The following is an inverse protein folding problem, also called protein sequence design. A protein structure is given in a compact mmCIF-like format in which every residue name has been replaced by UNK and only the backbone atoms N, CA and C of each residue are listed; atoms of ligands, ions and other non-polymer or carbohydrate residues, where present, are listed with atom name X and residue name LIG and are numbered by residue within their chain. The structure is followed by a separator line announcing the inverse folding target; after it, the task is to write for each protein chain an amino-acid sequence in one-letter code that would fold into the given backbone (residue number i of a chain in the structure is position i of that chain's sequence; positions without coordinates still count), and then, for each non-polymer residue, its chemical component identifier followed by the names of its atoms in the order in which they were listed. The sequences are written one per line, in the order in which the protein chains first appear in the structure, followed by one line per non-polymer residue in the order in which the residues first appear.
data_IF_408308210710
#
_entry.id   IF_408308210710
#
_cell.length_a   1.000
_cell.length_b   1.000
_cell.length_c   1.000
_cell.angle_alpha   90.00
_cell.angle_beta   90.00
_cell.angle_gamma   90.00
#
_symmetry.space_group_name_H-M   'P 1'
#
loop_
_entity.id
_entity.type
_entity.pdbx_description
1 polymer ?
#
# COMPACT_ATOMS: atom_id res chain seq x y z
N UNK A 1 -87.18 7.90 -11.14
CA UNK A 1 -86.40 8.23 -12.05
C UNK A 1 -85.62 7.15 -12.23
N UNK A 2 -85.63 6.51 -13.16
CA UNK A 2 -84.75 5.14 -13.34
C UNK A 2 -83.55 5.55 -13.95
N UNK A 3 -82.23 5.81 -13.20
CA UNK A 3 -81.12 6.03 -13.89
C UNK A 3 -80.49 4.75 -14.54
N UNK A 4 -80.76 4.43 -15.71
CA UNK A 4 -80.14 2.84 -16.14
C UNK A 4 -79.00 3.47 -16.59
N UNK A 5 -77.82 3.61 -15.98
CA UNK A 5 -76.54 3.30 -16.49
C UNK A 5 -75.80 2.34 -16.67
N UNK A 6 -75.75 1.72 -17.99
CA UNK A 6 -75.31 0.33 -18.77
C UNK A 6 -73.58 0.67 -18.29
N UNK A 7 -73.09 0.01 -17.13
CA UNK A 7 -71.80 0.01 -16.72
C UNK A 7 -70.92 -0.39 -17.38
N UNK A 8 -70.18 0.31 -18.38
CA UNK A 8 -68.75 -0.29 -19.29
C UNK A 8 -68.09 -1.84 -18.55
N UNK A 9 -68.04 -2.41 -19.63
CA UNK A 9 -67.03 -3.65 -18.61
C UNK A 9 -66.27 -3.13 -18.19
N UNK A 10 -65.35 -2.00 -18.62
CA UNK A 10 -64.19 -1.88 -18.36
C UNK A 10 -64.14 -0.87 -16.36
N UNK A 11 -65.29 -0.17 -16.29
CA UNK A 11 -65.89 -0.03 -15.01
C UNK A 11 -66.29 -0.80 -14.00
N UNK A 12 -66.80 -1.80 -14.76
CA UNK A 12 -67.09 -3.52 -13.74
C UNK A 12 -65.94 -3.88 -13.06
N UNK A 13 -64.73 -4.46 -14.39
CA UNK A 13 -63.45 -5.22 -13.99
C UNK A 13 -62.90 -3.92 -13.39
N UNK A 14 -63.20 -2.35 -13.21
CA UNK A 14 -62.36 -1.94 -12.44
C UNK A 14 -62.64 -1.96 -11.18
N UNK A 15 -64.26 -2.09 -10.60
CA UNK A 15 -64.87 -2.10 -9.31
C UNK A 15 -64.57 -3.55 -8.63
N UNK A 16 -63.99 -4.65 -9.42
CA UNK A 16 -63.73 -5.82 -8.73
C UNK A 16 -61.86 -5.62 -8.03
N UNK A 17 -61.00 -4.68 -9.69
CA UNK A 17 -59.63 -4.95 -8.84
C UNK A 17 -59.89 -4.05 -8.03
N UNK A 18 -60.64 -3.04 -7.68
CA UNK A 18 -60.60 -2.28 -6.03
C UNK A 18 -61.02 -3.22 -4.45
N UNK A 19 -61.43 -4.33 -5.38
CA UNK A 19 -62.04 -5.18 -3.80
C UNK A 19 -60.65 -6.43 -3.70
N UNK A 20 -59.91 -6.28 -4.29
CA UNK A 20 -58.74 -7.30 -4.19
C UNK A 20 -57.46 -6.70 -3.49
N UNK A 21 -57.89 -7.77 -2.12
CA UNK A 21 -57.20 -7.18 -1.09
C UNK A 21 -55.90 -8.09 -1.06
N UNK A 22 -54.86 -7.95 -0.58
CA UNK A 22 -53.60 -8.85 -0.25
C UNK A 22 -53.35 -9.02 1.48
N UNK A 23 -53.00 -9.98 1.91
CA UNK A 23 -52.84 -10.62 2.90
C UNK A 23 -51.23 -10.51 3.30
N UNK A 24 -50.91 -9.56 3.86
CA UNK A 24 -49.54 -10.27 4.73
C UNK A 24 -48.88 -11.35 5.32
N UNK A 25 -48.12 -11.92 4.69
CA UNK A 25 -47.43 -13.61 5.57
C UNK A 25 -47.50 -13.53 7.26
N UNK A 26 -47.56 -14.36 7.68
CA UNK A 26 -47.71 -14.79 8.81
C UNK A 26 -45.89 -15.26 9.33
N UNK A 27 -45.54 -14.71 10.58
CA UNK A 27 -44.36 -15.20 11.24
C UNK A 27 -43.34 -14.07 10.63
N UNK A 28 -42.14 -14.42 10.60
CA UNK A 28 -41.09 -13.70 9.85
C UNK A 28 -39.90 -14.23 9.50
N UNK A 29 -39.18 -13.47 8.39
CA UNK A 29 -37.97 -13.88 7.71
C UNK A 29 -38.37 -15.33 6.93
N UNK A 30 -37.59 -16.41 6.91
CA UNK A 30 -37.06 -17.45 6.74
C UNK A 30 -38.36 -18.39 6.92
N UNK A 31 -39.17 -18.62 8.01
CA UNK A 31 -40.08 -18.56 8.48
C UNK A 31 -41.37 -18.25 8.27
N UNK A 32 -41.69 -17.19 7.35
CA UNK A 32 -43.10 -16.82 7.07
C UNK A 32 -43.37 -17.72 6.48
N UNK A 33 -44.92 -17.60 6.42
CA UNK A 33 -46.02 -18.85 5.45
C UNK A 33 -47.31 -18.04 6.03
N UNK A 34 -48.43 -18.81 4.70
CA UNK A 34 -49.81 -18.53 5.10
C UNK A 34 -50.55 -19.85 4.75
N UNK A 35 -51.62 -19.66 5.53
CA UNK A 35 -52.65 -20.80 5.32
C UNK A 35 -53.17 -20.99 4.56
N UNK A 36 -53.20 -22.63 3.95
CA UNK A 36 -53.70 -22.32 2.97
C UNK A 36 -55.60 -22.72 3.53
N UNK A 37 -56.18 -22.38 2.54
CA UNK A 37 -57.57 -22.08 3.19
C UNK A 37 -58.48 -23.64 2.96
N UNK A 38 -57.59 -24.70 2.23
CA UNK A 38 -58.45 -25.53 1.75
C UNK A 38 -58.21 -26.88 2.76
N UNK A 39 -56.99 -26.97 2.87
CA UNK A 39 -55.98 -27.99 3.88
C UNK A 39 -55.78 -27.18 5.35
N UNK A 40 -55.84 -26.19 5.47
CA UNK A 40 -54.87 -25.64 6.48
C UNK A 40 -53.98 -25.86 6.80
N UNK A 41 -52.84 -25.92 5.80
CA UNK A 41 -51.63 -26.31 6.40
C UNK A 41 -50.74 -25.47 6.09
N UNK A 42 -49.35 -24.86 6.88
CA UNK A 42 -48.63 -23.84 6.48
C UNK A 42 -48.25 -24.01 5.27
N UNK A 43 -48.17 -23.00 4.16
CA UNK A 43 -47.26 -23.18 2.97
C UNK A 43 -46.35 -21.86 3.16
N UNK A 44 -44.81 -22.19 3.28
CA UNK A 44 -43.64 -21.58 3.02
C UNK A 44 -43.93 -20.12 2.20
N UNK A 45 -44.39 -19.02 2.89
CA UNK A 45 -44.57 -17.43 1.72
C UNK A 45 -43.72 -17.43 0.95
N UNK A 46 -41.99 -17.72 1.00
CA UNK A 46 -41.41 -17.11 0.43
C UNK A 46 -41.07 -18.37 -0.94
N UNK A 47 -41.18 -19.48 -0.71
CA UNK A 47 -41.58 -20.89 -2.10
C UNK A 47 -42.89 -20.85 -2.63
N UNK A 48 -43.95 -19.97 -1.94
CA UNK A 48 -45.02 -20.57 -2.63
C UNK A 48 -45.18 -19.84 -4.15
N UNK A 49 -46.16 -20.81 -4.85
CA UNK A 49 -46.16 -19.95 -6.54
C UNK A 49 -47.23 -19.42 -6.43
N UNK A 50 -47.70 -19.19 -8.04
CA UNK A 50 -48.47 -17.95 -8.24
C UNK A 50 -49.78 -18.10 -7.79
N UNK A 51 -50.32 -19.86 -7.96
CA UNK A 51 -51.53 -20.36 -7.36
C UNK A 51 -51.75 -20.40 -5.83
N UNK A 52 -50.74 -20.78 -4.93
CA UNK A 52 -51.07 -20.59 -3.82
C UNK A 52 -51.38 -19.66 -3.04
N UNK A 53 -50.38 -18.41 -4.18
CA UNK A 53 -50.10 -17.08 -3.57
C UNK A 53 -51.64 -16.22 -3.41
N UNK A 54 -52.28 -16.12 -5.08
CA UNK A 54 -53.76 -15.99 -5.56
C UNK A 54 -54.18 -16.50 -4.51
N UNK A 55 -54.55 -18.15 -4.24
CA UNK A 55 -55.48 -18.39 -3.22
C UNK A 55 -56.10 -17.86 -1.67
N UNK A 56 -54.38 -17.67 -1.24
CA UNK A 56 -54.15 -17.88 -0.28
C UNK A 56 -53.60 -16.38 0.79
N UNK A 57 -53.04 -15.79 -0.33
CA UNK A 57 -52.20 -14.62 0.36
C UNK A 57 -53.47 -13.33 -0.18
N UNK A 58 -54.08 -13.66 -1.31
CA UNK A 58 -55.15 -12.55 -1.13
C UNK A 58 -56.94 -13.55 -1.65
N UNK A 59 -58.04 -12.55 -1.29
CA UNK A 59 -59.62 -12.46 -1.31
C UNK A 59 -59.78 -13.16 -2.35
N UNK A 60 -59.12 -13.73 -3.14
CA UNK A 60 -59.24 -14.04 -4.75
C UNK A 60 -60.50 -15.35 -4.48
N UNK A 61 -61.06 -16.43 -3.87
CA UNK A 61 -61.57 -17.27 -3.51
C UNK A 61 -62.90 -16.32 -3.68
N UNK A 62 -63.06 -15.87 -2.57
CA UNK A 62 -64.10 -14.52 -2.31
C UNK A 62 -64.63 -14.25 -3.43
N UNK A 63 -64.11 -13.84 -3.93
CA UNK A 63 -64.10 -12.71 -5.42
C UNK A 63 -64.77 -13.56 -6.40
N UNK A 64 -63.79 -14.93 -6.64
CA UNK A 64 -64.13 -15.89 -7.73
C UNK A 64 -66.09 -16.30 -7.05
N UNK A 65 -66.51 -16.89 -5.98
CA UNK A 65 -67.61 -16.84 -6.26
C UNK A 65 -68.56 -15.86 -6.02
N UNK A 66 -68.36 -14.38 -5.57
CA UNK A 66 -69.46 -13.65 -5.77
C UNK A 66 -69.26 -13.23 -7.77
N UNK A 67 -68.38 -13.16 -8.79
CA UNK A 67 -68.40 -13.14 -9.56
C UNK A 67 -69.32 -13.75 -10.69
N UNK A 68 -69.14 -15.36 -9.90
CA UNK A 68 -69.58 -16.55 -10.78
C UNK A 68 -71.38 -16.36 -10.35
N UNK A 69 -71.40 -15.79 -9.37
CA UNK A 69 -72.79 -15.87 -9.10
C UNK A 69 -73.47 -14.31 -9.87
N UNK A 70 -72.57 -13.63 -9.68
CA UNK A 70 -73.41 -12.09 -10.64
C UNK A 70 -73.44 -12.03 -11.85
N UNK A 71 -72.63 -12.85 -12.93
CA UNK A 71 -72.57 -12.79 -14.23
C UNK A 71 -72.43 -13.71 -14.82
N UNK A 72 -72.93 -14.23 -16.32
CA UNK A 72 -72.87 -15.63 -17.06
C UNK A 72 -72.13 -15.24 -18.80
N UNK A 73 -72.30 -16.66 -18.99
CA UNK A 73 -71.73 -16.26 -20.30
C UNK A 73 -70.11 -15.78 -20.40
N UNK A 74 -69.67 -15.42 -21.46
CA UNK A 74 -68.27 -14.49 -21.94
C UNK A 74 -67.76 -13.93 -21.14
N UNK A 75 -69.51 -12.84 -20.99
CA UNK A 75 -68.71 -11.74 -19.93
C UNK A 75 -68.15 -11.99 -18.81
N UNK A 76 -68.82 -13.21 -17.66
CA UNK A 76 -67.98 -13.62 -16.59
C UNK A 76 -66.87 -14.13 -16.68
N UNK A 77 -66.70 -14.77 -17.78
CA UNK A 77 -64.85 -15.32 -17.81
C UNK A 77 -63.93 -14.10 -18.70
N UNK A 78 -64.97 -12.81 -19.30
CA UNK A 78 -63.62 -11.70 -19.23
C UNK A 78 -63.03 -11.17 -17.80
N UNK A 79 -64.39 -11.06 -17.31
CA UNK A 79 -64.15 -10.48 -15.82
C UNK A 79 -63.25 -11.71 -14.73
N UNK A 80 -63.78 -12.74 -14.95
CA UNK A 80 -62.96 -13.76 -13.75
C UNK A 80 -61.12 -13.86 -14.46
N UNK A 81 -61.22 -13.75 -15.62
CA UNK A 81 -60.03 -14.19 -15.91
C UNK A 81 -58.89 -12.49 -15.54
N UNK A 82 -59.68 -11.39 -16.10
CA UNK A 82 -58.49 -10.61 -15.31
C UNK A 82 -58.26 -10.20 -14.20
N UNK A 83 -59.52 -10.43 -13.20
CA UNK A 83 -59.58 -10.47 -11.83
C UNK A 83 -58.68 -11.69 -11.61
N UNK A 84 -58.22 -12.95 -12.01
CA UNK A 84 -57.61 -13.72 -11.74
C UNK A 84 -56.09 -13.35 -11.62
N UNK A 85 -56.00 -12.93 -12.98
CA UNK A 85 -54.62 -11.80 -13.13
C UNK A 85 -54.11 -11.09 -12.53
N UNK A 86 -55.02 -10.26 -12.08
CA UNK A 86 -54.83 -9.19 -10.83
C UNK A 86 -54.25 -9.13 -9.15
N UNK A 87 -55.12 -10.15 -9.32
CA UNK A 87 -55.01 -10.92 -7.80
C UNK A 87 -53.36 -11.50 -7.59
N UNK A 88 -52.83 -12.43 -8.73
CA UNK A 88 -51.56 -12.90 -9.14
C UNK A 88 -51.06 -11.99 -8.99
N UNK A 89 -50.92 -10.88 -9.62
CA UNK A 89 -50.12 -9.76 -9.89
C UNK A 89 -49.83 -9.37 -8.84
N UNK A 90 -50.84 -9.09 -8.10
CA UNK A 90 -50.64 -8.01 -7.01
C UNK A 90 -50.46 -8.56 -5.56
N UNK A 91 -50.73 -10.29 -5.38
CA UNK A 91 -49.85 -11.05 -4.86
C UNK A 91 -48.19 -11.12 -4.78
N UNK A 92 -47.59 -11.42 -5.80
CA UNK A 92 -46.49 -11.77 -6.49
C UNK A 92 -45.86 -10.38 -6.06
N UNK A 93 -46.16 -9.39 -6.39
CA UNK A 93 -45.61 -7.95 -6.21
C UNK A 93 -45.43 -7.90 -4.38
N UNK A 94 -46.55 -8.06 -3.35
CA UNK A 94 -46.50 -8.04 -2.38
C UNK A 94 -45.31 -8.97 -1.73
N UNK A 95 -45.23 -10.18 -2.08
CA UNK A 95 -44.38 -11.07 -2.08
C UNK A 95 -42.89 -10.59 -2.05
N UNK A 96 -42.94 -10.25 -3.36
CA UNK A 96 -41.54 -9.65 -3.78
C UNK A 96 -41.05 -8.63 -2.78
N UNK A 97 -41.65 -7.24 -3.19
CA UNK A 97 -41.87 -6.22 -1.98
C UNK A 97 -41.16 -6.67 -0.09
N UNK A 98 -42.00 -7.62 0.10
CA UNK A 98 -41.64 -8.37 1.49
C UNK A 98 -40.13 -8.95 1.48
N UNK A 99 -40.34 -10.06 0.38
CA UNK A 99 -38.65 -10.52 0.67
C UNK A 99 -37.71 -9.65 0.71
N UNK A 100 -37.43 -8.56 -0.63
CA UNK A 100 -36.56 -7.44 -0.40
C UNK A 100 -36.45 -6.68 0.76
N UNK A 101 -37.70 -5.78 1.75
CA UNK A 101 -37.51 -5.80 2.64
C UNK A 101 -37.27 -6.15 3.92
N UNK A 102 -37.69 -7.58 3.97
CA UNK A 102 -36.90 -8.66 5.06
C UNK A 102 -35.40 -9.39 4.87
N UNK A 103 -35.11 -9.22 3.69
CA UNK A 103 -33.38 -9.07 3.79
C UNK A 103 -32.66 -8.04 3.64
N UNK A 104 -33.43 -6.70 3.33
CA UNK A 104 -32.36 -5.73 2.87
C UNK A 104 -31.24 -5.36 3.96
N UNK A 105 -31.72 -5.56 5.30
CA UNK A 105 -30.61 -5.29 6.60
C UNK A 105 -29.62 -6.21 6.60
N UNK A 106 -30.18 -7.79 6.31
CA UNK A 106 -28.88 -8.89 6.33
C UNK A 106 -27.90 -8.53 4.70
N UNK A 107 -28.37 -8.11 4.29
CA UNK A 107 -27.45 -7.66 2.80
C UNK A 107 -26.61 -6.19 3.31
N UNK A 108 -27.52 -5.78 3.93
CA UNK A 108 -26.57 -4.33 4.03
C UNK A 108 -25.21 -4.86 5.21
N UNK A 109 -25.80 -5.42 6.51
CA UNK A 109 -24.62 -6.10 7.23
C UNK A 109 -23.92 -6.59 6.58
N UNK A 110 -24.05 -7.88 5.67
CA UNK A 110 -23.19 -8.38 5.16
C UNK A 110 -21.73 -7.68 4.42
N UNK A 111 -22.41 -6.22 3.76
CA UNK A 111 -21.57 -5.68 3.07
C UNK A 111 -20.52 -4.58 3.84
N UNK A 112 -21.33 -3.96 5.22
CA UNK A 112 -20.48 -3.34 5.55
C UNK A 112 -19.38 -4.30 6.40
N UNK A 113 -19.53 -5.43 6.95
CA UNK A 113 -18.58 -6.53 7.81
C UNK A 113 -17.84 -7.05 6.17
N UNK A 114 -17.94 -6.87 5.45
CA UNK A 114 -16.92 -7.14 4.50
C UNK A 114 -15.91 -5.96 4.06
N UNK A 115 -16.44 -4.92 3.87
CA UNK A 115 -15.63 -3.64 3.93
C UNK A 115 -15.20 -3.45 4.96
N UNK A 116 -15.47 -3.74 6.47
CA UNK A 116 -14.86 -3.71 7.46
C UNK A 116 -13.48 -4.55 7.66
N UNK A 117 -13.59 -5.91 7.14
CA UNK A 117 -12.68 -7.04 6.90
C UNK A 117 -11.59 -6.67 6.44
N UNK A 118 -11.97 -5.97 5.14
CA UNK A 118 -10.84 -5.67 4.62
C UNK A 118 -10.16 -4.15 4.08
N UNK A 119 -10.47 -2.97 5.30
CA UNK A 119 -9.92 -2.30 6.08
C UNK A 119 -9.32 -2.91 6.84
N UNK A 120 -9.50 -3.64 8.16
CA UNK A 120 -8.88 -4.11 8.97
C UNK A 120 -7.54 -4.89 8.48
N UNK A 121 -7.19 -5.68 7.45
CA UNK A 121 -6.27 -6.48 6.39
C UNK A 121 -5.55 -5.00 5.84
N UNK A 122 -5.90 -4.29 5.33
CA UNK A 122 -5.15 -2.91 5.02
C UNK A 122 -4.82 -2.45 5.90
N UNK A 123 -4.95 -2.04 6.87
CA UNK A 123 -4.24 -1.72 8.34
C UNK A 123 -3.17 -2.60 8.79
N UNK A 124 -3.59 -3.64 8.78
CA UNK A 124 -2.28 -4.69 9.33
C UNK A 124 -0.95 -4.45 8.27
N UNK A 125 -1.40 -4.58 7.30
CA UNK A 125 -0.13 -4.08 6.21
C UNK A 125 0.14 -2.80 6.21
N UNK A 126 -0.41 -2.03 6.49
CA UNK A 126 0.16 -0.69 6.76
C UNK A 126 1.46 -0.76 7.95
N UNK A 127 1.00 -1.49 8.80
CA UNK A 127 1.38 -1.52 9.46
C UNK A 127 2.59 -2.21 9.79
N UNK A 128 2.99 -3.75 9.01
CA UNK A 128 3.99 -4.15 8.85
C UNK A 128 4.84 -3.35 7.76
N UNK A 129 4.65 -2.70 6.89
CA UNK A 129 5.07 -1.52 5.65
C UNK A 129 5.80 -0.16 6.73
N UNK A 130 4.83 0.19 8.40
CA UNK A 130 6.00 1.09 8.76
C UNK A 130 7.08 0.30 9.78
N UNK A 131 6.52 -0.51 10.72
CA UNK A 131 7.37 -1.32 11.82
C UNK A 131 8.94 -1.40 10.85
N UNK A 132 8.89 -2.37 9.23
CA UNK A 132 9.83 -2.15 8.66
C UNK A 132 10.64 -1.23 8.30
N UNK A 133 10.10 0.08 7.89
CA UNK A 133 10.66 1.24 7.49
C UNK A 133 11.27 1.78 8.60
N UNK A 134 10.81 1.81 10.08
CA UNK A 134 11.37 2.26 11.22
C UNK A 134 12.54 1.13 11.53
N UNK A 135 12.19 -0.03 11.48
CA UNK A 135 14.01 -0.79 11.53
C UNK A 135 14.92 -0.41 10.59
N UNK A 136 15.00 -0.25 9.45
CA UNK A 136 15.60 0.59 8.39
C UNK A 136 16.26 1.56 8.81
N UNK A 137 15.09 2.33 9.18
CA UNK A 137 16.18 3.99 9.63
C UNK A 137 16.56 4.03 10.50
N UNK A 138 16.02 2.91 11.84
CA UNK A 138 17.09 2.61 12.88
C UNK A 138 18.55 2.54 12.55
N UNK A 139 18.80 1.38 11.56
CA UNK A 139 19.90 1.00 10.88
C UNK A 139 20.60 1.80 10.18
N UNK A 140 19.77 2.63 9.48
CA UNK A 140 20.87 3.87 8.73
C UNK A 140 21.35 4.60 9.52
N UNK A 141 20.36 4.87 10.51
CA UNK A 141 21.17 6.13 11.70
C UNK A 141 22.06 5.76 12.46
N UNK A 142 22.20 4.18 12.93
CA UNK A 142 23.30 4.06 13.21
C UNK A 142 24.55 3.72 12.58
N UNK A 143 24.52 3.89 11.23
CA UNK A 143 25.21 3.31 10.09
C UNK A 143 25.94 5.08 10.50
N UNK A 144 25.19 5.70 9.87
CA UNK A 144 25.88 6.97 9.96
C UNK A 144 26.37 7.67 11.05
N UNK A 145 26.00 7.30 11.86
CA UNK A 145 26.50 7.65 13.14
C UNK A 145 27.96 7.34 13.55
N UNK A 146 28.35 5.61 12.93
CA UNK A 146 29.26 4.95 12.89
C UNK A 146 30.45 5.68 11.85
N UNK A 147 29.99 5.65 10.40
CA UNK A 147 30.84 6.41 9.52
C UNK A 147 31.28 7.73 9.82
N UNK A 148 30.74 8.35 10.66
CA UNK A 148 30.66 10.04 10.78
C UNK A 148 31.94 9.86 11.77
N UNK A 149 31.89 9.08 12.75
CA UNK A 149 33.03 9.04 14.02
C UNK A 149 34.02 8.52 13.11
N UNK A 150 34.12 7.27 12.35
CA UNK A 150 35.47 6.66 11.59
C UNK A 150 36.14 7.82 10.63
N UNK A 151 35.09 9.07 9.96
CA UNK A 151 35.37 10.14 9.08
C UNK A 151 36.11 11.02 9.73
N UNK A 152 35.75 11.29 11.44
CA UNK A 152 36.19 12.32 12.11
C UNK A 152 37.65 11.85 12.13
N UNK A 153 37.82 10.80 12.80
CA UNK A 153 38.93 9.77 13.55
C UNK A 153 40.04 9.73 12.24
N UNK A 154 40.00 9.33 11.14
CA UNK A 154 40.54 9.53 9.66
C UNK A 154 41.05 11.05 9.65
N UNK A 155 39.96 12.12 9.64
CA UNK A 155 40.92 13.31 9.75
C UNK A 155 41.82 13.71 10.33
N UNK A 156 41.12 13.58 12.14
CA UNK A 156 42.35 14.14 12.79
C UNK A 156 43.45 13.23 12.75
N UNK A 157 43.72 11.78 12.41
CA UNK A 157 44.97 11.39 12.00
C UNK A 157 45.29 12.37 10.60
N UNK A 158 45.09 11.95 9.79
CA UNK A 158 45.49 12.80 8.73
C UNK A 158 46.05 14.11 9.05
N UNK A 159 45.21 15.30 9.74
CA UNK A 159 45.91 16.05 10.64
C UNK A 159 47.46 16.53 11.19
N UNK A 160 47.44 15.90 12.05
CA UNK A 160 48.69 15.17 12.57
C UNK A 160 49.81 14.60 11.65
N UNK A 161 49.22 14.30 10.67
CA UNK A 161 50.65 13.52 9.49
C UNK A 161 51.14 14.69 9.02
N UNK A 162 49.82 15.65 8.40
CA UNK A 162 50.31 16.90 8.07
C UNK A 162 51.30 17.49 8.49
N UNK A 163 50.61 17.70 9.43
CA UNK A 163 51.73 18.81 10.44
C UNK A 163 52.84 18.30 10.93
N UNK A 164 52.93 17.08 11.05
CA UNK A 164 54.53 16.26 10.97
C UNK A 164 55.16 16.69 9.54
N UNK A 165 54.54 16.31 8.74
CA UNK A 165 55.66 16.44 7.59
C UNK A 165 55.85 18.10 6.99
N UNK A 166 54.68 18.96 7.33
CA UNK A 166 55.14 20.56 7.65
C UNK A 166 56.28 20.68 8.53
N UNK A 167 56.50 20.16 9.37
CA UNK A 167 57.51 20.44 10.38
C UNK A 167 58.58 19.55 9.39
N UNK A 168 58.51 18.23 9.32
CA UNK A 168 60.04 18.43 7.97
C UNK A 168 60.37 18.58 7.14
N UNK A 169 59.46 19.14 6.45
CA UNK A 169 59.97 20.23 4.90
C UNK A 169 60.75 21.54 6.10
N UNK A 170 60.48 21.64 6.36
CA UNK A 170 61.02 22.93 7.26
C UNK A 170 62.61 22.40 7.78
N UNK A 171 61.81 21.59 8.24
CA UNK A 171 64.18 21.12 8.90
C UNK A 171 64.81 20.69 7.74
N UNK A 172 64.21 20.08 6.71
CA UNK A 172 64.99 19.97 5.31
C UNK A 172 65.55 20.77 4.74
N UNK A 173 64.56 22.36 4.55
CA UNK A 173 64.56 23.09 3.78
C UNK A 173 65.58 24.07 4.82
N UNK A 174 65.73 24.12 5.98
CA UNK A 174 67.04 24.79 6.75
C UNK A 174 67.95 24.13 6.43
N UNK A 175 68.20 22.91 6.57
CA UNK A 175 69.18 21.37 6.05
C UNK A 175 70.09 21.73 5.18
N UNK A 176 69.00 22.23 3.79
CA UNK A 176 69.57 22.42 2.99
C UNK A 176 69.85 24.01 2.02
N UNK A 177 69.48 24.67 2.87
CA UNK A 177 70.01 26.00 2.95
C UNK A 177 71.44 26.00 3.46
N UNK A 178 71.54 25.31 4.82
CA UNK A 178 73.52 25.25 5.26
C UNK A 178 73.89 24.49 4.39
N UNK A 179 73.51 23.80 3.85
CA UNK A 179 74.27 22.56 2.68
C UNK A 179 74.68 23.58 1.75
N UNK A 180 73.32 24.18 1.15
CA UNK A 180 74.35 25.78 -0.11
C UNK A 180 75.34 26.75 0.60
N UNK A 181 74.97 26.98 1.96
CA UNK A 181 76.04 27.76 2.33
C UNK A 181 77.89 27.14 2.36
N UNK A 182 77.84 25.80 2.69
CA UNK A 182 78.95 25.44 2.56
C UNK A 182 80.01 24.87 1.27
N UNK A 183 79.12 25.04 0.10
CA UNK A 183 79.31 24.55 -1.27
C UNK A 183 80.31 25.43 -1.59
N UNK A 184 80.45 26.65 -1.15
CA UNK A 184 81.83 27.67 -1.57
C UNK A 184 83.07 27.40 -0.87
N UNK A 185 82.35 27.22 0.50
CA UNK A 185 83.64 26.59 1.07
C UNK A 185 84.57 25.08 0.52
N UNK A 186 83.83 24.52 0.61
CA UNK A 186 84.35 23.00 -0.10
C UNK A 186 85.00 23.55 -1.20
N UNK A 187 84.53 23.92 -2.16
CA UNK A 187 85.09 24.44 -3.42
C UNK A 187 86.73 25.07 -3.00
N UNK A 188 86.33 26.33 -2.19
CA UNK A 188 87.75 26.66 -1.96
C UNK A 188 88.93 25.74 -1.04
N UNK A 189 88.39 24.98 -0.47
CA UNK A 189 89.24 24.00 0.38
C UNK A 189 89.93 22.98 -0.81
N UNK A 190 89.17 22.52 -1.69
CA UNK A 190 89.55 21.61 -2.19
C UNK A 190 89.93 22.27 -3.41
N UNK A 191 90.50 23.46 -3.87
CA UNK A 191 91.39 24.29 -4.34
C UNK A 191 92.98 24.33 -4.12
N UNK A 192 92.90 25.32 -2.45
CA UNK A 192 93.56 25.04 -1.65
C UNK A 192 94.40 23.68 -1.10
N UNK A 193 93.82 22.31 -1.54
CA UNK A 193 94.22 20.95 -1.34
C UNK A 193 94.78 20.76 -2.36
N UNK A 194 94.50 21.00 -3.85
CA UNK A 194 95.19 20.61 -4.92
C UNK A 194 96.50 21.31 -4.91
N UNK A 195 96.62 22.76 -4.34
CA UNK A 195 97.82 23.66 -4.64
C UNK A 195 98.64 23.00 -3.00
N UNK A 196 98.55 22.76 -2.38
CA UNK A 196 98.90 21.97 -1.61
C UNK A 196 100.12 20.42 -1.83
N UNK A 197 99.01 19.79 -2.33
CA UNK A 197 99.36 18.45 -2.71
C UNK A 197 100.75 18.38 -3.92
N UNK A 198 100.26 19.73 -4.55
CA UNK A 198 101.73 19.78 -5.36
C UNK A 198 102.84 20.57 -4.81
N UNK A 199 102.68 21.45 -4.31
CA UNK A 199 103.83 22.15 -3.66
C UNK A 199 104.04 20.32 -2.55
N UNK A 200 103.50 19.77 -2.00
CA UNK A 200 104.22 18.66 -1.07
C UNK A 200 105.38 17.72 -1.97
N UNK A 201 104.42 17.49 -3.14
CA UNK A 201 105.23 16.48 -4.46
C UNK A 201 106.50 17.29 -4.43
N UNK A 202 106.73 18.30 -4.78
CA UNK A 202 107.43 19.55 -5.15
C UNK A 202 108.78 19.53 -4.29
N UNK A 203 108.42 19.76 -2.95
CA UNK A 203 109.26 19.60 -1.78
C UNK A 203 109.58 17.98 -1.40
N UNK A 204 109.00 16.97 -1.46
CA UNK A 204 109.45 15.89 -1.93
C UNK A 204 110.52 15.28 -2.66
N UNK A 205 110.13 15.79 -4.09
CA UNK A 205 111.42 15.85 -4.93
C UNK A 205 112.79 16.53 -4.45
N UNK A 206 112.70 17.66 -4.00
CA UNK A 206 113.18 18.36 -3.69
C UNK A 206 114.30 17.89 -2.22
N UNK A 207 113.32 17.31 -1.50
CA UNK A 207 114.15 16.39 -0.19
C UNK A 207 115.39 15.42 -0.76
N UNK A 208 114.55 14.33 -1.85
CA UNK A 208 115.44 13.23 -2.38
C UNK A 208 116.24 13.85 -2.74
N UNK A 209 116.61 14.78 -3.91
CA UNK A 209 117.37 15.34 -4.43
C UNK A 209 118.39 16.00 -3.43
N UNK A 210 118.40 16.29 -2.50
CA UNK A 210 118.99 17.13 -0.93
C UNK A 210 120.04 15.53 -0.69
N UNK A 211 119.04 14.74 -0.04
CA UNK A 211 119.47 13.37 0.08
C UNK A 211 120.22 12.59 -0.66
N UNK A 212 119.98 12.83 -2.20
CA UNK A 212 121.22 12.06 -2.86
C UNK A 212 122.61 13.06 -3.38
N UNK A 213 122.31 14.30 -2.81
CA UNK A 213 123.50 15.21 -3.10
C UNK A 213 124.22 14.74 -1.98
N UNK A 214 123.86 15.16 -0.79
CA UNK A 214 124.23 14.64 0.73
C UNK A 214 124.78 13.14 0.60
N UNK A 215 124.48 12.00 0.27
CA UNK A 215 124.67 10.63 -0.04
C UNK A 215 125.91 10.63 -0.78
N UNK A 216 126.12 11.90 -1.65
CA UNK A 216 127.29 11.87 -2.58
C UNK A 216 128.68 12.38 -2.15
N UNK A 217 128.37 13.41 -1.10
CA UNK A 217 129.52 13.96 -0.61
C UNK A 217 130.27 13.01 1.29
N UNK A 218 129.24 12.05 0.94
CA UNK A 218 129.61 11.54 2.23
C UNK A 218 130.33 9.99 2.06
N UNK A 219 130.73 9.88 0.86
CA UNK A 219 130.63 8.52 0.37
C UNK A 219 131.63 9.18 -0.63
#
# INVERSE_FOLDING_TARGET
MIINTQQTLQEVIQSWKDRIVCHPPRGESTSAYIIDSNTGDRVKYIEANCDSLRHNATNYDRLLIEIKAKHKGIYKEAVLNTIKYEATRRAFKAQHDWIHQSYQGAIEQAKTNNLDRQMLVKIEYLNKMVTTRDRELKKLKSECKGGLKELQTAYKKLQRQYAREVKRRERLGMSNKSLGAYKGHFRRAQKKLAVLKTENKDLRQQVNLLEFKVRKVEG
#
